data_IF_752351135442
#
_entry.id   IF_752351135442
#
_cell.length_a   1.000
_cell.length_b   1.000
_cell.length_c   1.000
_cell.angle_alpha   90.00
_cell.angle_beta   90.00
_cell.angle_gamma   90.00
#
_symmetry.space_group_name_H-M   'P 1'
#
loop_
_entity.id
_entity.type
_entity.pdbx_description
1 polymer ?
#
# COMPACT_ATOMS: atom_id res chain seq x y z
N UNK A 1 40.91 11.51 54.28
CA UNK A 1 39.87 12.56 54.62
C UNK A 1 38.50 12.23 53.43
N UNK A 2 38.51 11.46 52.85
CA UNK A 2 37.30 10.72 51.77
C UNK A 2 36.64 9.70 51.88
N UNK A 3 36.33 9.09 53.12
CA UNK A 3 34.82 8.38 53.53
C UNK A 3 33.81 9.03 54.34
N UNK A 4 34.13 10.10 54.89
CA UNK A 4 32.84 10.98 55.93
C UNK A 4 31.89 11.44 54.54
N UNK A 5 32.45 12.16 53.76
CA UNK A 5 31.73 12.72 52.67
C UNK A 5 30.63 11.51 51.61
N UNK A 6 31.11 10.69 51.26
CA UNK A 6 30.28 9.46 50.61
C UNK A 6 29.43 8.96 51.78
N UNK A 7 29.39 8.75 52.70
CA UNK A 7 28.81 8.12 53.75
C UNK A 7 27.75 9.20 53.72
N UNK A 8 27.37 10.25 54.02
CA UNK A 8 26.62 11.06 54.22
C UNK A 8 25.68 11.70 53.09
N UNK A 9 26.40 11.46 51.86
CA UNK A 9 25.60 11.56 50.61
C UNK A 9 24.84 10.54 50.29
N UNK A 10 25.31 8.92 50.37
CA UNK A 10 24.28 8.02 50.35
C UNK A 10 23.22 8.03 51.67
N UNK A 11 23.87 8.49 52.32
CA UNK A 11 22.17 8.39 53.34
C UNK A 11 21.21 9.11 53.18
N UNK A 12 22.03 10.76 52.63
CA UNK A 12 20.64 11.93 52.05
C UNK A 12 19.88 11.26 50.74
N UNK A 13 20.84 10.36 50.27
CA UNK A 13 20.19 9.64 48.91
C UNK A 13 18.92 8.80 49.18
N UNK A 14 19.09 8.24 50.16
CA UNK A 14 18.20 7.16 50.62
C UNK A 14 16.79 7.65 51.44
N UNK A 15 17.46 8.51 52.25
CA UNK A 15 16.35 9.73 52.58
C UNK A 15 14.78 9.99 51.67
N UNK A 16 15.52 10.27 50.68
CA UNK A 16 15.02 11.04 49.59
C UNK A 16 15.06 10.31 48.20
N UNK A 17 15.07 8.70 48.19
CA UNK A 17 14.89 7.80 47.22
C UNK A 17 13.45 8.66 46.19
N UNK A 18 12.54 8.78 46.85
CA UNK A 18 11.62 9.13 45.93
C UNK A 18 11.50 10.49 44.94
N UNK A 19 11.91 11.11 45.27
CA UNK A 19 12.80 12.49 45.01
C UNK A 19 14.12 12.42 43.62
N UNK A 20 14.70 11.66 44.00
CA UNK A 20 15.79 10.77 43.11
C UNK A 20 15.15 10.08 41.79
N UNK A 21 14.02 9.18 42.59
CA UNK A 21 13.54 8.09 41.39
C UNK A 21 12.51 9.14 39.99
N UNK A 22 11.93 10.24 40.84
CA UNK A 22 11.42 11.24 40.44
C UNK A 22 12.02 12.24 38.82
N UNK A 23 13.13 12.44 39.08
CA UNK A 23 13.95 13.14 38.34
C UNK A 23 14.56 12.19 37.55
N UNK A 24 14.91 11.30 38.05
CA UNK A 24 15.62 10.07 36.87
C UNK A 24 14.59 9.82 35.84
N UNK A 25 13.63 9.38 36.77
CA UNK A 25 12.34 9.28 35.83
C UNK A 25 12.16 10.11 34.45
N UNK A 26 12.22 11.09 34.86
CA UNK A 26 11.67 12.48 33.60
C UNK A 26 12.70 12.51 33.04
N UNK A 27 14.19 12.85 33.23
CA UNK A 27 15.05 12.31 32.31
C UNK A 27 15.23 11.00 31.50
N UNK A 28 15.11 9.90 31.91
CA UNK A 28 15.21 8.81 31.26
C UNK A 28 13.87 8.59 29.81
N UNK A 29 12.06 9.46 30.33
CA UNK A 29 11.47 9.54 29.34
C UNK A 29 12.04 10.17 28.50
N UNK A 30 12.55 11.61 28.76
CA UNK A 30 12.64 12.43 28.02
C UNK A 30 13.87 12.23 27.29
N UNK A 31 14.72 11.09 27.40
CA UNK A 31 15.99 10.42 26.24
C UNK A 31 15.35 9.50 25.84
N UNK A 32 14.59 9.20 26.39
CA UNK A 32 13.87 7.57 25.48
C UNK A 32 12.77 7.87 24.63
N UNK A 33 12.41 8.91 24.85
CA UNK A 33 11.38 9.54 23.66
C UNK A 33 12.08 9.89 22.72
N UNK A 34 13.07 11.14 22.77
CA UNK A 34 13.51 11.58 21.80
C UNK A 34 14.33 10.35 21.10
N UNK A 35 15.05 9.57 21.64
CA UNK A 35 15.65 8.52 21.04
C UNK A 35 14.93 8.24 20.14
N UNK A 36 13.76 7.23 21.03
CA UNK A 36 12.94 6.28 20.29
C UNK A 36 12.25 6.93 18.50
N UNK A 37 12.20 8.33 19.07
CA UNK A 37 11.34 8.91 17.76
C UNK A 37 12.22 8.82 16.40
N UNK A 38 13.14 9.50 16.47
CA UNK A 38 14.67 9.03 16.35
C UNK A 38 14.86 8.43 15.25
N UNK A 39 15.07 7.24 16.12
CA UNK A 39 14.99 5.81 15.35
C UNK A 39 13.64 5.32 14.98
N UNK A 40 12.55 5.66 15.09
CA UNK A 40 11.31 5.17 14.06
C UNK A 40 11.24 5.79 13.39
N UNK A 41 11.94 7.48 12.62
CA UNK A 41 11.64 7.84 11.30
C UNK A 41 12.78 7.59 10.59
N UNK A 42 13.86 6.92 11.00
CA UNK A 42 15.19 5.49 10.06
C UNK A 42 14.99 4.65 9.57
N UNK A 43 13.94 4.11 10.78
CA UNK A 43 13.22 2.65 10.56
C UNK A 43 12.15 2.69 9.66
N UNK A 44 11.26 3.63 9.56
CA UNK A 44 10.04 3.63 8.30
C UNK A 44 10.74 3.93 7.10
N UNK A 45 11.68 4.96 7.19
CA UNK A 45 12.37 5.38 5.86
C UNK A 45 12.91 4.07 5.05
N UNK A 46 13.56 3.26 5.67
CA UNK A 46 14.44 2.23 5.33
C UNK A 46 13.30 0.82 5.28
N UNK A 47 12.23 0.75 5.65
CA UNK A 47 11.46 -0.26 5.38
C UNK A 47 10.80 0.00 3.97
N UNK A 48 10.16 1.78 4.35
CA UNK A 48 9.78 1.87 2.65
C UNK A 48 10.39 1.48 1.51
N UNK A 49 11.97 2.11 1.65
CA UNK A 49 12.53 1.50 0.90
C UNK A 49 12.56 0.31 0.25
N UNK A 50 12.86 -0.36 1.27
CA UNK A 50 12.92 -1.92 1.10
C UNK A 50 11.44 -2.71 0.21
N UNK A 51 10.47 -1.49 0.78
CA UNK A 51 9.52 -2.34 0.50
C UNK A 51 9.21 -1.81 -1.24
N UNK A 52 9.65 -0.68 -1.34
CA UNK A 52 9.42 -0.22 -3.12
C UNK A 52 10.18 -0.95 -3.81
N UNK A 53 11.60 -1.02 -3.03
CA UNK A 53 12.78 -2.05 -3.87
C UNK A 53 12.28 -3.29 -4.59
N UNK A 54 11.55 -4.06 -3.29
CA UNK A 54 11.23 -5.53 -3.40
C UNK A 54 10.02 -5.40 -4.28
N UNK A 55 9.19 -4.46 -4.24
CA UNK A 55 8.27 -4.67 -5.40
C UNK A 55 8.04 -3.96 -7.02
N UNK A 56 9.25 -3.21 -7.29
CA UNK A 56 10.04 -2.57 -8.53
C UNK A 56 8.99 -1.47 -8.87
N UNK A 57 8.90 -0.97 -7.41
CA UNK A 57 7.91 0.61 -7.42
C UNK A 57 8.22 1.78 -8.47
N UNK A 58 7.60 1.91 -9.65
CA UNK A 58 7.90 3.10 -10.61
C UNK A 58 8.47 4.28 -9.76
N UNK A 59 9.52 5.01 -10.27
CA UNK A 59 9.77 6.00 -9.95
C UNK A 59 9.25 7.24 -10.67
N UNK A 60 8.81 7.03 -11.92
CA UNK A 60 7.84 8.22 -12.54
C UNK A 60 6.93 7.63 -13.46
N UNK A 61 5.56 8.02 -13.21
CA UNK A 61 4.18 7.78 -14.16
C UNK A 61 3.89 8.52 -14.75
N UNK A 62 4.15 8.45 -16.15
CA UNK A 62 3.17 9.32 -17.22
C UNK A 62 1.79 8.74 -17.24
N UNK A 63 0.36 9.58 -17.00
CA UNK A 63 -0.32 9.55 -17.35
C UNK A 63 -1.01 9.96 -18.94
N UNK A 64 -2.01 9.75 -19.66
CA UNK A 64 -2.55 10.31 -20.49
C UNK A 64 -3.81 9.96 -21.11
N UNK A 65 -4.89 10.82 -20.94
CA UNK A 65 -6.17 10.39 -21.28
C UNK A 65 -6.62 10.19 -22.21
N UNK A 66 -5.85 9.99 -23.50
CA UNK A 66 -5.81 9.78 -24.99
C UNK A 66 -5.15 8.62 -25.14
N UNK A 67 -4.37 7.94 -24.50
CA UNK A 67 -3.71 6.93 -24.49
C UNK A 67 -1.91 7.19 -25.03
N UNK A 68 -1.24 6.50 -25.25
CA UNK A 68 0.17 6.24 -25.68
C UNK A 68 -0.15 5.58 -26.68
N UNK A 69 0.78 5.50 -27.70
CA UNK A 69 1.21 4.35 -29.06
C UNK A 69 1.87 3.23 -28.14
N UNK A 70 2.00 2.28 -29.22
CA UNK A 70 1.56 1.26 -28.36
C UNK A 70 3.63 0.66 -28.60
N UNK A 71 3.93 1.59 -28.79
CA UNK A 71 5.60 1.69 -29.09
C UNK A 71 6.46 2.40 -27.61
N UNK A 72 5.52 3.43 -27.24
CA UNK A 72 5.92 4.24 -26.34
C UNK A 72 6.48 4.05 -24.94
N UNK A 73 6.26 2.99 -24.09
CA UNK A 73 7.08 1.95 -23.33
C UNK A 73 8.58 1.80 -23.86
N UNK A 74 8.46 1.10 -24.99
CA UNK A 74 9.64 0.17 -25.72
C UNK A 74 10.46 1.87 -25.90
N UNK A 75 10.14 2.91 -26.32
CA UNK A 75 10.92 4.26 -26.96
C UNK A 75 11.71 4.41 -25.74
N UNK A 76 10.78 4.86 -24.34
CA UNK A 76 11.33 5.36 -23.04
C UNK A 76 12.04 4.87 -22.37
N UNK A 77 12.19 3.02 -22.62
CA UNK A 77 13.01 2.37 -22.23
C UNK A 77 14.97 2.00 -22.77
N UNK A 78 14.99 2.81 -23.87
CA UNK A 78 15.81 3.28 -24.34
C UNK A 78 16.58 4.81 -24.49
N UNK A 79 15.80 4.97 -23.49
CA UNK A 79 16.05 6.46 -22.79
C UNK A 79 17.38 6.37 -21.98
N UNK A 80 18.45 7.36 -22.22
CA UNK A 80 19.54 6.99 -21.08
C UNK A 80 19.10 7.68 -19.84
N UNK A 81 19.17 7.02 -18.65
CA UNK A 81 18.48 7.25 -17.86
C UNK A 81 16.97 6.45 -17.38
N UNK A 82 17.07 5.78 -17.93
CA UNK A 82 15.69 4.70 -17.50
C UNK A 82 16.28 3.50 -17.99
N UNK A 83 15.80 3.06 -16.79
CA UNK A 83 16.13 1.36 -16.22
C UNK A 83 15.11 0.47 -17.17
N UNK A 84 13.89 1.03 -16.92
CA UNK A 84 12.96 -0.02 -17.80
C UNK A 84 11.33 0.72 -17.70
N UNK A 85 10.45 0.50 -18.85
CA UNK A 85 9.55 1.68 -19.16
C UNK A 85 8.53 0.16 -19.42
N UNK A 86 6.90 -0.18 -18.85
CA UNK A 86 5.95 -0.79 -18.78
C UNK A 86 4.67 0.07 -19.29
N UNK A 87 3.92 -0.32 -20.31
CA UNK A 87 2.74 0.33 -20.59
C UNK A 87 1.65 -0.40 -19.41
N UNK A 88 0.84 0.78 -19.22
CA UNK A 88 -0.05 -0.03 -18.01
C UNK A 88 -1.65 0.79 -18.35
N UNK A 89 -2.57 -0.41 -18.29
CA UNK A 89 -4.09 0.47 -18.23
C UNK A 89 -4.89 0.20 -16.98
N UNK A 90 -5.24 1.60 -16.63
CA UNK A 90 -6.34 1.72 -15.37
C UNK A 90 -7.51 2.23 -15.89
N UNK A 91 -8.19 1.89 -15.22
CA UNK A 91 -9.74 2.40 -15.02
C UNK A 91 -10.46 2.37 -13.92
N UNK A 92 -11.41 3.56 -13.74
CA UNK A 92 -12.43 2.79 -12.72
C UNK A 92 -13.66 2.00 -13.19
N UNK A 93 -14.08 1.38 -12.45
CA UNK A 93 -15.50 0.48 -12.71
C UNK A 93 -16.17 0.19 -11.99
N UNK A 94 -17.60 -0.25 -11.50
CA UNK A 94 -18.80 -0.65 -11.09
C UNK A 94 -18.64 -2.42 -11.37
N UNK A 95 -17.81 -2.82 -10.16
CA UNK A 95 -18.47 -4.36 -10.11
C UNK A 95 -19.14 -4.63 -8.70
N UNK A 96 -19.87 -5.83 -9.81
CA UNK A 96 -20.72 -6.34 -8.71
C UNK A 96 -20.84 -7.44 -7.85
N UNK A 97 -21.22 -7.90 -6.83
CA UNK A 97 -20.17 -9.21 -5.97
C UNK A 97 -21.39 -10.32 -6.03
N UNK A 98 -21.17 -11.59 -5.72
CA UNK A 98 -22.60 -12.04 -5.96
C UNK A 98 -23.21 -11.94 -4.90
N UNK A 99 -23.36 -11.10 -3.97
CA UNK A 99 -24.95 -10.79 -2.66
C UNK A 99 -25.34 -9.62 -3.42
N UNK A 100 -25.06 -9.07 -4.63
CA UNK A 100 -25.70 -7.98 -5.45
C UNK A 100 -25.13 -6.15 -5.17
N UNK A 101 -24.24 -6.18 -4.23
CA UNK A 101 -23.39 -5.03 -3.58
C UNK A 101 -22.67 -4.77 -4.84
N UNK A 102 -22.81 -2.96 -5.25
CA UNK A 102 -21.75 -2.64 -6.02
C UNK A 102 -20.76 -1.73 -5.98
N UNK A 103 -19.51 -2.41 -6.43
CA UNK A 103 -18.32 -1.32 -5.26
C UNK A 103 -18.20 -0.42 -6.97
N UNK A 104 -17.10 0.58 -6.31
CA UNK A 104 -16.58 1.24 -7.22
C UNK A 104 -15.09 0.89 -7.14
N UNK A 105 -14.22 -0.27 -8.03
CA UNK A 105 -13.14 -0.48 -8.00
C UNK A 105 -12.28 0.19 -9.00
N UNK A 106 -10.57 0.62 -8.97
CA UNK A 106 -9.60 0.71 -9.37
C UNK A 106 -9.45 -0.55 -10.23
N UNK A 107 -9.55 -0.74 -11.34
CA UNK A 107 -9.17 -2.01 -12.26
C UNK A 107 -7.86 -1.62 -12.80
N UNK A 108 -6.66 -2.15 -12.59
CA UNK A 108 -5.34 -2.39 -13.14
C UNK A 108 -4.90 -3.43 -13.71
N UNK A 109 -3.69 -3.32 -14.41
CA UNK A 109 -2.97 -4.20 -15.47
C UNK A 109 -2.05 -4.83 -14.80
N UNK A 110 -2.09 -5.99 -14.22
CA UNK A 110 -0.99 -6.80 -13.44
C UNK A 110 0.36 -6.77 -14.15
N UNK A 111 1.54 -6.29 -14.42
CA UNK A 111 2.62 -5.98 -14.63
C UNK A 111 3.45 -6.82 -14.63
N UNK A 112 4.25 -7.01 -14.85
CA UNK A 112 5.10 -8.50 -15.27
C UNK A 112 6.34 -8.48 -14.19
N UNK A 113 7.17 -7.11 -14.35
CA UNK A 113 7.80 -6.58 -13.11
C UNK A 113 8.02 -5.52 -12.62
N UNK A 114 7.21 -4.42 -12.94
CA UNK A 114 6.67 -3.16 -12.24
C UNK A 114 6.21 -3.16 -11.20
N UNK A 115 5.37 -2.42 -9.99
CA UNK A 115 4.46 -2.33 -9.41
C UNK A 115 3.90 -3.88 -8.74
N UNK A 116 4.95 -4.51 -8.25
CA UNK A 116 4.27 -6.12 -8.23
C UNK A 116 3.66 -5.86 -6.88
N UNK A 117 1.97 -6.58 -7.07
CA UNK A 117 1.57 -6.69 -5.75
C UNK A 117 1.87 -7.47 -4.60
N UNK A 118 1.95 -7.73 -3.21
CA UNK A 118 2.26 -8.24 -2.67
C UNK A 118 0.67 -9.12 -1.80
N UNK A 119 1.20 -10.40 -1.94
CA UNK A 119 0.29 -11.65 -1.89
C UNK A 119 0.02 -11.71 -0.44
N UNK A 120 -1.27 -11.30 -0.01
CA UNK A 120 -1.74 -11.91 1.36
C UNK A 120 -1.98 -13.31 1.66
N UNK A 121 -3.06 -13.52 0.80
CA UNK A 121 -4.02 -14.95 0.71
C UNK A 121 -4.13 -15.09 -0.63
N UNK A 122 -3.87 -16.36 -0.76
CA UNK A 122 -4.60 -17.07 -2.29
C UNK A 122 -3.69 -17.32 -2.95
N UNK A 123 -3.72 -16.96 -4.31
CA UNK A 123 -2.53 -16.72 -5.12
C UNK A 123 -2.63 -15.27 -6.21
N UNK A 124 -2.01 -15.23 -7.03
CA UNK A 124 -1.40 -14.50 -8.32
C UNK A 124 -2.89 -14.63 -9.53
N UNK A 125 -3.47 -13.74 -10.53
CA UNK A 125 -4.39 -14.36 -11.75
C UNK A 125 -3.28 -15.45 -12.59
N UNK A 126 -3.82 -16.54 -13.23
CA UNK A 126 -3.31 -17.03 -14.60
C UNK A 126 -3.83 -17.37 -15.57
N UNK A 127 -5.14 -16.42 -15.48
CA UNK A 127 -5.72 -16.59 -17.13
C UNK A 127 -6.66 -14.83 -16.88
N UNK A 128 -6.95 -14.30 -17.79
CA UNK A 128 -7.74 -13.15 -18.25
C UNK A 128 -9.09 -13.31 -17.49
N UNK A 129 -9.47 -14.43 -17.06
CA UNK A 129 -10.46 -14.46 -16.02
C UNK A 129 -10.65 -14.77 -14.46
N UNK A 130 -9.05 -14.53 -14.28
CA UNK A 130 -8.91 -14.39 -12.84
C UNK A 130 -8.20 -12.84 -12.01
N UNK A 131 -9.04 -12.60 -10.94
CA UNK A 131 -7.95 -11.43 -10.65
C UNK A 131 -7.82 -11.20 -9.39
N UNK A 132 -6.98 -10.74 -8.77
CA UNK A 132 -6.55 -10.07 -7.41
C UNK A 132 -6.99 -9.13 -6.48
N UNK A 133 -7.74 -9.29 -5.82
CA UNK A 133 -8.30 -7.76 -4.61
C UNK A 133 -7.44 -6.96 -3.61
N UNK A 134 -8.15 -5.81 -3.58
CA UNK A 134 -7.22 -5.52 -2.06
C UNK A 134 -7.40 -6.01 -0.87
N UNK A 135 -6.61 -6.19 0.02
CA UNK A 135 -6.30 -7.34 1.08
C UNK A 135 -7.53 -6.16 2.15
N UNK A 136 -7.54 -4.65 2.28
CA UNK A 136 -7.98 -4.00 3.45
C UNK A 136 -9.72 -3.67 2.67
N UNK A 137 -10.17 -4.12 1.70
CA UNK A 137 -10.94 -3.94 1.21
C UNK A 137 -12.07 -5.45 1.40
N UNK A 138 -11.61 -6.36 0.80
CA UNK A 138 -12.12 -7.66 0.71
C UNK A 138 -11.57 -8.12 1.79
N UNK A 139 -12.54 -9.10 2.37
CA UNK A 139 -12.39 -10.38 3.17
C UNK A 139 -11.75 -11.88 2.43
N UNK A 140 -11.13 -12.90 3.78
CA UNK A 140 -10.68 -14.09 3.07
C UNK A 140 -11.58 -14.45 2.52
N UNK A 141 -13.05 -14.28 2.70
CA UNK A 141 -14.10 -15.38 2.27
C UNK A 141 -14.02 -14.94 1.31
N UNK A 142 -13.89 -13.79 0.70
CA UNK A 142 -13.72 -13.28 -1.21
C UNK A 142 -13.19 -14.16 -2.14
N UNK A 143 -12.17 -15.01 -1.24
CA UNK A 143 -11.51 -15.84 -2.00
C UNK A 143 -12.30 -16.62 -2.89
N UNK A 144 -12.64 -16.88 -4.53
CA UNK A 144 -13.30 -18.07 -5.01
C UNK A 144 -14.77 -17.63 -5.22
N UNK A 145 -15.12 -16.34 -4.94
CA UNK A 145 -16.30 -15.90 -5.32
C UNK A 145 -15.35 -14.67 -6.83
N UNK A 146 -16.83 -14.14 -6.98
CA UNK A 146 -16.83 -13.68 -8.32
C UNK A 146 -17.27 -12.37 -8.43
N UNK A 147 -16.62 -11.26 -9.06
CA UNK A 147 -16.87 -9.99 -9.67
C UNK A 147 -17.53 -9.69 -10.95
N UNK A 148 -18.50 -9.18 -11.19
CA UNK A 148 -19.21 -8.67 -12.14
C UNK A 148 -19.41 -7.48 -12.95
N UNK A 149 -18.84 -7.01 -13.97
CA UNK A 149 -19.10 -5.50 -14.47
C UNK A 149 -20.75 -5.10 -14.24
N UNK A 150 -21.08 -4.11 -13.81
CA UNK A 150 -21.99 -3.46 -13.61
C UNK A 150 -22.85 -2.68 -14.61
N UNK A 151 -24.04 -3.00 -15.18
CA UNK A 151 -24.64 -2.36 -16.57
C UNK A 151 -25.07 -1.35 -16.38
N UNK A 152 -24.47 -0.36 -14.70
CA UNK A 152 -24.49 1.20 -14.55
C UNK A 152 -23.06 1.46 -15.19
N UNK A 153 -22.18 1.43 -15.35
CA UNK A 153 -20.73 1.62 -15.89
C UNK A 153 -21.32 2.10 -17.45
N UNK A 154 -20.55 2.77 -17.98
CA UNK A 154 -20.68 3.79 -19.13
C UNK A 154 -20.28 2.70 -20.80
N UNK A 155 -20.46 2.97 -21.88
CA UNK A 155 -20.02 1.74 -22.87
C UNK A 155 -18.32 2.24 -23.05
N UNK A 156 -17.91 3.07 -22.66
CA UNK A 156 -16.52 3.32 -23.11
C UNK A 156 -15.84 2.78 -21.57
N UNK A 157 -16.09 2.53 -20.76
CA UNK A 157 -15.71 1.90 -19.46
C UNK A 157 -15.99 0.17 -19.78
N UNK A 158 -17.46 -0.50 -20.51
CA UNK A 158 -17.58 -1.47 -20.71
C UNK A 158 -16.26 -2.06 -22.24
N UNK A 159 -16.17 -1.38 -23.10
CA UNK A 159 -15.45 -1.66 -24.32
C UNK A 159 -13.94 -2.15 -23.66
N UNK A 160 -13.55 -1.05 -22.59
CA UNK A 160 -12.45 -1.82 -22.03
C UNK A 160 -11.96 -3.25 -21.87
N UNK A 161 -13.25 -3.85 -21.42
CA UNK A 161 -12.69 -4.98 -21.01
C UNK A 161 -12.95 -5.83 -21.85
N UNK A 162 -12.43 -6.97 -22.33
CA UNK A 162 -12.61 -8.27 -22.71
C UNK A 162 -13.31 -9.40 -22.08
N UNK A 163 -13.31 -9.15 -20.84
CA UNK A 163 -14.00 -10.23 -20.21
C UNK A 163 -14.68 -9.41 -18.78
N UNK A 164 -16.32 -9.45 -18.89
CA UNK A 164 -17.07 -9.01 -18.08
C UNK A 164 -16.97 -9.60 -16.11
N UNK A 165 -16.72 -10.68 -16.38
CA UNK A 165 -17.28 -11.71 -15.05
C UNK A 165 -15.55 -12.07 -14.59
N UNK A 166 -14.76 -12.04 -13.40
CA UNK A 166 -13.40 -12.36 -13.09
C UNK A 166 -13.79 -12.71 -11.50
N UNK A 167 -13.08 -13.87 -11.90
CA UNK A 167 -13.28 -14.64 -10.31
C UNK A 167 -11.95 -14.18 -9.66
N UNK A 168 -12.18 -13.78 -8.30
CA UNK A 168 -11.07 -13.66 -7.17
C UNK A 168 -10.06 -15.14 -6.70
N UNK A 169 -9.06 -15.08 -6.90
CA UNK A 169 -7.96 -16.12 -7.05
C UNK A 169 -7.48 -15.86 -5.26
N UNK A 170 -6.89 -14.61 -5.11
CA UNK A 170 -6.40 -14.08 -4.12
C UNK A 170 -6.40 -12.92 -3.70
N UNK A 171 -5.92 -12.11 -2.69
CA UNK A 171 -5.96 -10.81 -2.01
C UNK A 171 -4.06 -10.33 -1.63
N UNK A 172 -4.06 -8.97 -2.15
CA UNK A 172 -3.16 -8.33 -1.98
C UNK A 172 -3.07 -6.83 -1.81
N UNK A 173 -1.97 -6.63 -1.20
CA UNK A 173 -0.96 -5.22 -1.22
C UNK A 173 -0.43 -4.60 -2.29
N UNK A 174 -1.02 -3.09 -2.46
CA UNK A 174 -0.06 -2.77 -3.68
C UNK A 174 0.66 -1.81 -3.31
N UNK A 175 1.51 -1.56 -3.85
CA UNK A 175 3.18 -0.32 -3.51
C UNK A 175 2.07 0.66 -3.77
N UNK A 176 1.28 1.33 -4.89
CA UNK A 176 0.42 1.91 -5.00
C UNK A 176 0.05 2.96 -4.53
N UNK A 177 -0.86 1.91 -3.54
CA UNK A 177 -1.49 2.40 -2.24
C UNK A 177 -0.90 2.57 -1.00
N UNK A 178 -0.58 2.75 -0.62
CA UNK A 178 0.41 2.73 0.12
C UNK A 178 -0.09 3.50 2.00
N UNK A 179 -1.70 4.17 1.42
CA UNK A 179 -2.16 4.36 2.05
C UNK A 179 -3.84 3.87 2.72
N UNK A 180 -4.07 4.47 3.16
CA UNK A 180 -5.84 3.59 3.69
C UNK A 180 -6.98 4.31 2.95
N UNK A 181 -6.68 5.50 2.19
CA UNK A 181 -7.55 5.73 1.45
C UNK A 181 -7.10 5.59 -0.69
N UNK A 182 -8.17 5.07 -0.69
CA UNK A 182 -8.11 4.45 -2.35
C UNK A 182 -8.25 5.83 -3.67
N UNK A 183 -8.69 6.64 -2.96
CA UNK A 183 -9.48 7.81 -3.84
C UNK A 183 -10.76 8.09 -4.02
N UNK A 184 -11.05 8.89 -5.42
CA UNK A 184 -12.31 9.21 -5.64
C UNK A 184 -12.66 9.19 -7.28
N UNK A 185 -13.60 8.60 -7.25
CA UNK A 185 -14.21 8.42 -9.03
C UNK A 185 -15.06 9.61 -8.97
N UNK A 186 -16.10 9.10 -10.40
CA UNK A 186 -17.29 9.95 -10.81
C UNK A 186 -17.93 8.87 -11.07
N UNK A 187 -17.51 7.89 -10.28
CA UNK A 187 -18.76 6.26 -10.43
C UNK A 187 -19.68 6.20 -9.28
N UNK A 188 -20.40 5.82 -8.77
CA UNK A 188 -21.22 5.21 -7.78
C UNK A 188 -21.67 6.74 -6.40
N UNK A 189 -21.22 6.14 -5.63
CA UNK A 189 -21.11 7.09 -4.44
C UNK A 189 -19.93 7.87 -4.19
N UNK A 190 -19.25 7.71 -5.08
CA UNK A 190 -17.98 9.34 -5.76
C UNK A 190 -16.30 9.01 -4.77
N UNK A 191 -16.39 7.11 -4.37
CA UNK A 191 -15.05 7.19 -3.42
C UNK A 191 -14.38 5.37 -4.46
N UNK A 192 -13.46 5.15 -4.47
CA UNK A 192 -13.18 4.22 -4.73
C UNK A 192 -12.81 3.31 -3.15
N UNK A 193 -13.78 2.08 -3.51
CA UNK A 193 -13.99 1.38 -2.45
C UNK A 193 -12.55 0.05 -1.79
N UNK A 194 -12.01 0.04 -3.34
CA UNK A 194 -11.01 -0.69 -3.58
C UNK A 194 -10.18 -0.62 -4.67
N UNK A 195 -9.59 -1.92 -4.90
CA UNK A 195 -8.59 -2.02 -6.32
C UNK A 195 -8.69 -3.26 -6.68
N UNK A 196 -8.32 -3.70 -7.81
CA UNK A 196 -8.13 -5.36 -8.40
C UNK A 196 -7.24 -4.99 -9.69
N UNK A 197 -6.98 -6.10 -9.86
CA UNK A 197 -5.65 -6.43 -10.61
C UNK A 197 -5.96 -7.35 -11.70
N UNK A 198 -6.10 -7.85 -13.22
CA UNK A 198 -6.89 -8.55 -14.20
C UNK A 198 -5.42 -8.95 -15.05
#
# INVERSE_FOLDING_TARGET
MGSSMGKTTLREIRQSLGRYFAIMAIVALGVGLFSGLKVTRDVMVSSAQLYFDQTSFYDVELISTVGFETDAARQLSRREGVLDAQGSVSTDALLVDESGNENALQVMQLLDEQNQPVLVSGRLPQSAQECVVDALAFGEDSIGATLTLSDNNDDDTDEMFAQKTFRIVGRVNSPVYANYERGTTSLGNGTIDGFMFV
#
